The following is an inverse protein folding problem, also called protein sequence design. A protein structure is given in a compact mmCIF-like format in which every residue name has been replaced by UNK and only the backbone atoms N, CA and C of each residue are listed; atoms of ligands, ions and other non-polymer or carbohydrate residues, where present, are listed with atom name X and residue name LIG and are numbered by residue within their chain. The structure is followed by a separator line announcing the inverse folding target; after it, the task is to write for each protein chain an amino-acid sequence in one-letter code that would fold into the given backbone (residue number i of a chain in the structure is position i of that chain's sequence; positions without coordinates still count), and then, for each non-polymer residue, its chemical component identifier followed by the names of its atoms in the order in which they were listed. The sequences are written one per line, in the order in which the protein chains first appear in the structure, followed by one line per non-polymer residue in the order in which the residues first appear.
data_IF_363432397258
#
_entry.id   IF_363432397258
#
_cell.length_a   1.000
_cell.length_b   1.000
_cell.length_c   1.000
_cell.angle_alpha   90.00
_cell.angle_beta   90.00
_cell.angle_gamma   90.00
#
_symmetry.space_group_name_H-M   'P 1'
#
loop_
_entity.id
_entity.type
_entity.pdbx_description
1 polymer ?
#
# COMPACT_ATOMS: atom_id res chain seq x y z
N UNK A 1 -49.26 47.75 0.71
CA UNK A 1 -47.47 48.08 0.27
C UNK A 1 -46.26 47.47 1.72
N UNK A 2 -46.50 47.75 2.48
CA UNK A 2 -45.84 47.83 3.77
C UNK A 2 -45.83 45.93 4.62
N UNK A 3 -47.17 45.10 4.44
CA UNK A 3 -47.21 43.97 4.97
C UNK A 3 -46.79 42.74 3.61
N UNK A 4 -46.92 42.78 2.28
CA UNK A 4 -46.07 42.67 1.42
C UNK A 4 -44.54 42.15 1.27
N UNK A 5 -44.15 43.55 1.62
CA UNK A 5 -42.13 43.58 1.93
C UNK A 5 -42.21 42.90 3.35
N UNK A 6 -42.66 42.69 4.18
CA UNK A 6 -42.92 41.88 5.23
C UNK A 6 -42.60 40.45 5.20
N UNK A 7 -43.58 40.04 4.20
CA UNK A 7 -43.54 38.54 4.11
C UNK A 7 -42.57 38.19 3.43
N UNK A 8 -42.04 38.58 2.49
CA UNK A 8 -41.13 38.30 1.09
C UNK A 8 -39.91 38.36 2.08
N UNK A 9 -39.85 39.18 3.08
CA UNK A 9 -37.97 39.77 4.12
C UNK A 9 -38.44 38.28 5.10
N UNK A 10 -39.53 37.69 5.53
CA UNK A 10 -39.38 36.72 5.95
C UNK A 10 -39.00 35.30 5.39
N UNK A 11 -39.64 35.22 3.95
CA UNK A 11 -39.29 34.02 3.39
C UNK A 11 -37.86 34.42 2.57
N UNK A 12 -36.97 35.54 2.63
CA UNK A 12 -35.61 34.96 2.25
C UNK A 12 -34.51 34.48 3.09
N UNK A 13 -35.16 35.49 4.55
CA UNK A 13 -34.58 34.93 5.25
C UNK A 13 -34.39 33.62 5.85
N UNK A 14 -35.46 32.92 5.88
CA UNK A 14 -35.80 31.70 6.15
C UNK A 14 -35.00 30.74 4.74
N UNK A 15 -34.89 30.86 3.52
CA UNK A 15 -33.90 30.71 2.35
C UNK A 15 -32.83 30.68 3.05
N UNK A 16 -32.09 31.51 3.82
CA UNK A 16 -31.00 31.65 4.21
C UNK A 16 -30.12 30.58 5.48
N UNK A 17 -31.29 30.16 6.06
CA UNK A 17 -30.80 29.71 7.07
C UNK A 17 -30.93 28.23 6.61
N UNK A 18 -31.54 27.70 4.82
CA UNK A 18 -31.88 26.20 4.78
C UNK A 18 -30.14 26.17 4.31
N UNK A 19 -30.06 27.07 3.54
CA UNK A 19 -28.22 26.99 2.82
C UNK A 19 -27.23 26.75 4.06
N UNK A 20 -27.25 26.90 5.48
CA UNK A 20 -26.57 26.59 6.63
C UNK A 20 -26.65 25.29 6.65
N UNK A 21 -27.64 24.45 7.06
CA UNK A 21 -27.11 22.83 6.68
C UNK A 21 -26.81 22.03 5.87
N UNK A 22 -26.78 22.40 4.44
CA UNK A 22 -25.70 21.53 3.51
C UNK A 22 -24.35 22.04 3.73
N UNK A 23 -23.92 22.19 4.74
CA UNK A 23 -22.80 22.34 5.87
C UNK A 23 -22.62 20.48 6.01
N UNK A 24 -23.23 19.62 5.64
CA UNK A 24 -23.25 18.22 6.14
C UNK A 24 -22.26 17.66 5.36
N UNK A 25 -21.25 16.94 6.65
CA UNK A 25 -20.33 16.37 6.56
C UNK A 25 -19.24 17.17 5.76
N UNK A 26 -18.04 17.15 6.79
CA UNK A 26 -16.76 16.92 6.04
C UNK A 26 -16.38 15.72 5.58
N UNK A 27 -17.41 15.27 4.51
CA UNK A 27 -16.41 14.12 3.43
C UNK A 27 -14.64 14.73 3.69
N UNK A 28 -13.86 14.25 4.62
CA UNK A 28 -13.01 14.44 4.36
C UNK A 28 -12.01 14.40 3.12
N UNK A 29 -12.06 15.13 2.28
CA UNK A 29 -12.60 14.94 0.54
C UNK A 29 -10.63 14.82 -0.05
N UNK A 30 -10.87 13.79 -0.11
CA UNK A 30 -9.45 13.39 -0.77
C UNK A 30 -8.65 14.51 -1.60
N UNK A 31 -9.22 15.37 -1.83
CA UNK A 31 -8.26 16.61 -2.51
C UNK A 31 -7.06 16.83 -1.49
N UNK A 32 -7.24 16.71 -0.07
CA UNK A 32 -6.17 17.10 0.56
C UNK A 32 -4.85 16.57 0.61
N UNK A 33 -4.77 15.39 0.11
CA UNK A 33 -4.01 13.96 0.17
C UNK A 33 -2.84 14.65 -1.01
N UNK A 34 -2.82 15.46 -1.78
CA UNK A 34 -2.32 15.81 -3.01
C UNK A 34 -2.13 17.30 -3.03
N UNK A 35 -1.94 17.52 -2.20
CA UNK A 35 -1.17 19.14 -1.83
C UNK A 35 0.14 19.34 -2.73
N UNK A 36 0.02 19.80 -3.62
CA UNK A 36 1.28 20.19 -4.25
C UNK A 36 2.44 21.48 -4.06
N UNK A 37 1.45 22.16 -2.93
CA UNK A 37 2.24 23.19 -2.67
C UNK A 37 3.41 22.92 -1.70
N UNK A 38 3.27 22.04 -0.67
CA UNK A 38 3.71 21.30 0.91
C UNK A 38 5.12 20.85 -0.51
N UNK A 39 6.39 21.29 -0.08
CA UNK A 39 7.49 20.56 -0.56
C UNK A 39 7.86 19.68 0.61
N UNK A 40 8.51 18.35 -0.19
CA UNK A 40 8.78 17.18 1.08
C UNK A 40 9.92 16.81 0.88
N UNK A 41 10.20 16.56 2.06
CA UNK A 41 12.36 16.11 2.35
C UNK A 41 11.85 15.04 3.66
N UNK A 42 12.63 14.49 3.79
CA UNK A 42 13.18 13.88 4.60
C UNK A 42 14.08 14.47 5.52
N UNK A 43 14.17 14.06 7.26
CA UNK A 43 15.22 14.91 7.83
C UNK A 43 16.59 14.30 7.21
N UNK A 44 17.91 15.28 6.89
CA UNK A 44 19.35 14.54 6.01
C UNK A 44 20.26 13.25 6.47
N UNK A 45 19.46 12.53 7.37
CA UNK A 45 20.00 11.24 8.28
C UNK A 45 18.49 10.24 8.26
N UNK A 46 17.73 10.27 7.29
CA UNK A 46 17.17 9.41 7.43
C UNK A 46 17.08 8.19 7.29
N UNK A 47 16.88 6.70 7.90
CA UNK A 47 17.37 5.64 8.01
C UNK A 47 16.21 5.00 7.18
N UNK A 48 16.19 4.70 6.16
CA UNK A 48 15.55 3.64 5.21
C UNK A 48 14.91 2.22 5.68
N UNK A 49 16.00 1.80 6.38
CA UNK A 49 15.91 0.55 7.04
C UNK A 49 14.66 0.80 8.19
N UNK A 50 14.59 1.77 8.94
CA UNK A 50 14.41 2.41 10.25
C UNK A 50 13.39 3.55 9.92
N UNK A 51 12.24 3.90 8.97
CA UNK A 51 11.67 4.96 9.32
C UNK A 51 10.13 4.94 9.92
N UNK A 52 10.01 6.21 10.71
CA UNK A 52 8.94 6.59 11.74
C UNK A 52 8.03 6.88 10.66
N UNK A 53 7.02 7.03 11.90
CA UNK A 53 5.66 7.05 11.06
C UNK A 53 5.69 8.38 10.24
N UNK A 54 6.27 9.41 10.64
CA UNK A 54 6.54 10.44 9.81
C UNK A 54 6.93 10.68 8.49
N UNK A 55 8.26 9.75 8.43
CA UNK A 55 8.53 9.12 7.56
C UNK A 55 8.27 8.44 6.97
N UNK A 56 7.18 7.73 7.16
CA UNK A 56 6.38 6.96 6.11
C UNK A 56 5.66 7.92 5.66
N UNK A 57 4.66 9.02 6.52
CA UNK A 57 3.65 9.67 6.35
C UNK A 57 4.46 10.94 4.42
N UNK A 58 5.20 11.17 5.08
CA UNK A 58 6.16 11.92 3.88
C UNK A 58 5.79 11.00 3.12
N UNK A 59 6.89 9.66 2.91
CA UNK A 59 7.14 9.46 1.99
C UNK A 59 5.52 8.85 1.39
N UNK A 60 4.56 8.82 1.54
CA UNK A 60 3.25 8.55 1.27
C UNK A 60 2.55 9.17 0.40
N UNK A 61 3.06 10.52 0.79
CA UNK A 61 2.57 11.88 0.18
C UNK A 61 3.13 11.99 -1.25
N UNK A 62 4.49 11.94 -0.87
CA UNK A 62 5.72 11.86 -2.29
C UNK A 62 5.74 10.55 -3.31
N UNK A 63 5.00 9.50 -2.84
CA UNK A 63 4.33 8.57 -3.47
C UNK A 63 3.18 8.96 -4.40
N UNK A 64 1.90 9.32 -3.70
CA UNK A 64 0.78 9.79 -4.12
C UNK A 64 0.89 11.17 -5.30
N UNK A 65 2.22 11.78 -5.41
CA UNK A 65 2.76 12.63 -6.28
C UNK A 65 3.59 11.79 -7.24
N UNK A 66 4.13 10.55 -7.66
CA UNK A 66 4.68 9.93 -8.85
C UNK A 66 3.62 9.33 -9.82
N UNK A 67 3.98 9.26 -10.72
CA UNK A 67 2.93 9.00 -11.88
C UNK A 67 3.70 7.47 -12.51
N UNK A 68 3.80 6.34 -11.84
CA UNK A 68 4.23 4.95 -12.19
C UNK A 68 3.40 4.03 -13.08
N UNK A 69 3.88 3.77 -14.05
CA UNK A 69 3.06 2.79 -15.69
C UNK A 69 4.27 1.73 -15.99
N UNK A 70 3.48 0.93 -15.90
CA UNK A 70 4.09 -0.20 -16.71
C UNK A 70 4.75 0.49 -18.34
N UNK A 71 5.58 -0.19 -18.38
CA UNK A 71 6.56 -0.20 -19.90
C UNK A 71 6.25 -0.93 -20.96
N UNK A 72 6.38 -1.35 -21.77
CA UNK A 72 6.60 -2.17 -22.85
C UNK A 72 6.82 -3.26 -22.80
N UNK A 73 8.13 -3.71 -21.82
CA UNK A 73 8.72 -4.90 -21.41
C UNK A 73 7.38 -5.32 -20.14
N UNK A 74 6.73 -4.67 -19.47
CA UNK A 74 6.09 -5.10 -18.03
C UNK A 74 6.77 -4.35 -16.98
N UNK A 75 7.83 -3.53 -16.97
CA UNK A 75 8.95 -2.92 -16.08
C UNK A 75 7.74 -1.51 -16.08
N UNK A 76 8.26 -1.38 -14.30
CA UNK A 76 7.92 -0.22 -13.81
C UNK A 76 8.47 0.88 -13.86
N UNK A 77 8.22 1.92 -14.61
CA UNK A 77 8.95 3.40 -14.89
C UNK A 77 7.89 4.52 -14.00
N UNK A 78 8.82 5.59 -13.47
CA UNK A 78 8.16 6.13 -12.75
C UNK A 78 8.68 7.20 -14.19
N UNK A 79 7.43 8.44 -14.04
CA UNK A 79 7.46 9.34 -15.65
C UNK A 79 7.99 10.12 -15.61
N UNK A 80 8.42 11.18 -13.71
CA UNK A 80 8.90 12.53 -13.55
C UNK A 80 10.20 11.86 -13.50
N UNK A 81 11.29 13.41 -14.36
CA UNK A 81 12.67 13.07 -14.03
C UNK A 81 13.26 13.68 -13.00
N UNK A 82 13.29 13.96 -11.77
CA UNK A 82 13.76 14.75 -11.19
C UNK A 82 12.78 15.04 -9.79
N UNK A 83 12.98 14.94 -8.59
CA UNK A 83 12.17 15.54 -7.23
C UNK A 83 11.49 16.94 -7.60
N UNK A 84 11.92 17.56 -8.19
CA UNK A 84 11.45 18.93 -8.34
C UNK A 84 10.31 19.26 -9.19
N UNK A 85 10.20 18.43 -10.35
CA UNK A 85 8.97 18.20 -11.15
C UNK A 85 7.67 17.62 -9.79
N UNK A 86 7.60 17.43 -9.04
CA UNK A 86 6.82 17.27 -8.36
C UNK A 86 6.68 17.67 -6.91
N UNK A 87 7.40 18.74 -6.57
CA UNK A 87 7.60 19.39 -5.63
C UNK A 87 8.33 18.48 -4.12
N UNK A 88 8.80 17.49 -4.34
CA UNK A 88 9.87 16.91 -3.26
C UNK A 88 11.81 16.88 -3.68
N UNK A 89 12.40 16.67 -2.27
CA UNK A 89 13.60 16.58 -2.60
C UNK A 89 14.34 15.68 -3.44
N UNK A 90 15.50 15.81 -4.47
CA UNK A 90 16.02 14.32 -5.14
C UNK A 90 16.18 13.35 -4.42
N UNK A 91 16.83 13.62 -3.06
CA UNK A 91 17.36 12.32 -2.10
C UNK A 91 16.17 11.29 -2.24
N UNK A 92 14.63 12.13 -1.50
CA UNK A 92 13.62 11.21 -1.96
C UNK A 92 13.08 10.47 -2.71
N UNK A 93 12.90 11.56 -4.15
CA UNK A 93 12.97 11.17 -5.32
C UNK A 93 13.63 9.99 -5.62
N UNK A 94 15.25 9.82 -5.76
CA UNK A 94 16.31 9.15 -5.68
C UNK A 94 15.62 7.27 -5.24
N UNK A 95 15.45 7.60 -3.90
CA UNK A 95 15.03 6.27 -3.10
C UNK A 95 13.62 5.97 -3.70
N UNK A 96 12.65 6.82 -4.49
CA UNK A 96 11.58 6.00 -5.16
C UNK A 96 12.18 5.33 -6.85
N UNK A 97 13.39 5.91 -7.32
CA UNK A 97 14.15 5.41 -8.28
C UNK A 97 14.50 3.89 -7.81
N UNK A 98 15.25 4.13 -6.66
CA UNK A 98 16.15 3.06 -6.61
C UNK A 98 14.76 1.47 -6.47
N UNK A 99 13.65 1.81 -5.35
CA UNK A 99 12.66 0.75 -5.40
C UNK A 99 11.79 0.59 -6.46
N UNK A 100 11.76 1.13 -7.50
CA UNK A 100 11.41 0.62 -8.82
C UNK A 100 12.59 -0.13 -9.60
N UNK A 101 13.72 0.14 -9.48
CA UNK A 101 14.83 -0.69 -10.14
C UNK A 101 14.71 -2.23 -9.35
N UNK A 102 14.37 -2.38 -8.15
CA UNK A 102 14.83 -2.94 -7.21
C UNK A 102 13.49 -3.88 -7.51
N UNK A 103 12.32 -3.94 -7.65
CA UNK A 103 11.17 -4.12 -8.28
C UNK A 103 11.30 -4.87 -9.47
N UNK A 104 11.88 -3.90 -10.24
CA UNK A 104 11.90 -4.65 -11.61
C UNK A 104 12.61 -5.52 -11.80
N UNK A 105 14.10 -5.73 -10.80
CA UNK A 105 14.96 -6.54 -10.91
C UNK A 105 14.04 -7.76 -10.48
N UNK A 106 12.90 -8.04 -9.51
CA UNK A 106 12.44 -9.47 -8.92
C UNK A 106 11.29 -9.60 -10.17
N UNK A 107 11.21 -8.35 -10.64
CA UNK A 107 10.05 -9.26 -11.76
C UNK A 107 10.94 -10.17 -13.09
N UNK A 108 11.75 -9.51 -13.39
CA UNK A 108 12.52 -10.03 -14.48
C UNK A 108 13.29 -11.70 -13.88
N UNK A 109 13.33 -11.51 -12.97
CA UNK A 109 13.73 -12.64 -12.24
C UNK A 109 12.83 -13.54 -11.98
N UNK A 110 10.71 -13.59 -11.65
CA UNK A 110 10.13 -14.22 -11.81
C UNK A 110 9.47 -14.74 -13.05
N UNK A 111 10.23 -14.02 -14.11
CA UNK A 111 9.93 -14.28 -16.11
C UNK A 111 10.50 -15.22 -16.37
N UNK A 112 11.82 -14.97 -15.75
CA UNK A 112 12.96 -16.47 -15.96
C UNK A 112 12.63 -17.55 -15.86
N UNK A 113 12.45 -17.71 -14.70
CA UNK A 113 11.93 -18.98 -13.72
C UNK A 113 10.75 -19.29 -14.37
N UNK A 114 9.64 -18.75 -15.16
CA UNK A 114 8.62 -19.38 -15.64
C UNK A 114 8.78 -19.74 -16.88
N UNK A 115 9.51 -18.77 -17.28
CA UNK A 115 10.09 -19.45 -19.00
C UNK A 115 10.59 -20.70 -18.86
N UNK A 116 11.56 -21.15 -18.06
CA UNK A 116 12.25 -22.23 -17.68
C UNK A 116 11.97 -23.56 -16.66
N UNK A 117 10.63 -23.82 -17.16
CA UNK A 117 9.86 -24.74 -16.33
C UNK A 117 9.69 -26.19 -17.55
N UNK A 118 11.17 -26.70 -17.89
CA UNK A 118 11.16 -27.99 -17.77
C UNK A 118 13.22 -28.26 -16.94
N UNK A 119 12.79 -27.43 -15.47
CA UNK A 119 13.87 -28.03 -14.57
C UNK A 119 13.20 -29.21 -13.84
N UNK A 120 13.87 -30.00 -13.97
CA UNK A 120 14.13 -31.16 -12.92
C UNK A 120 14.76 -30.96 -12.11
N UNK A 121 13.98 -30.93 -10.39
CA UNK A 121 14.32 -31.25 -9.47
C UNK A 121 15.78 -31.71 -8.91
N UNK A 122 16.05 -30.39 -8.75
CA UNK A 122 17.39 -29.91 -8.08
C UNK A 122 17.94 -28.69 -8.70
N UNK A 123 17.62 -27.75 -7.85
CA UNK A 123 17.50 -26.04 -7.29
C UNK A 123 17.53 -25.92 -6.14
N UNK A 124 18.75 -26.00 -5.50
CA UNK A 124 18.98 -25.34 -3.78
C UNK A 124 18.59 -24.25 -4.03
N UNK A 125 18.26 -23.46 -3.78
CA UNK A 125 18.68 -21.64 -3.14
C UNK A 125 17.60 -22.14 -2.24
N UNK A 126 17.47 -21.52 -0.96
CA UNK A 126 17.31 -21.65 0.36
C UNK A 126 15.87 -20.54 0.08
N UNK A 127 14.46 -20.92 -1.01
CA UNK A 127 13.50 -19.74 -0.80
C UNK A 127 12.93 -19.81 0.52
N UNK A 128 13.12 -18.54 1.02
CA UNK A 128 12.36 -18.15 2.39
C UNK A 128 10.95 -18.65 2.36
N UNK A 129 10.13 -19.66 2.71
CA UNK A 129 8.91 -20.11 2.28
C UNK A 129 7.92 -19.21 3.31
N UNK A 130 8.72 -18.53 4.53
CA UNK A 130 7.69 -17.38 5.30
C UNK A 130 6.91 -16.01 5.08
N UNK A 131 6.73 -16.06 3.72
CA UNK A 131 6.39 -14.51 3.61
C UNK A 131 5.62 -14.33 4.35
N UNK A 132 4.26 -15.18 4.61
CA UNK A 132 3.31 -15.11 5.36
C UNK A 132 3.17 -14.81 7.06
N UNK A 133 4.53 -15.39 7.52
CA UNK A 133 4.78 -15.28 8.61
C UNK A 133 5.20 -14.22 8.83
N UNK A 134 5.95 -13.55 8.45
CA UNK A 134 6.99 -12.23 8.08
C UNK A 134 6.03 -11.16 8.62
N UNK A 135 5.14 -11.42 7.55
CA UNK A 135 3.84 -10.30 7.11
C UNK A 135 3.27 -10.23 8.45
N UNK A 136 2.73 -11.68 9.21
CA UNK A 136 1.90 -11.07 10.59
C UNK A 136 3.01 -10.99 11.21
N UNK A 137 3.98 -11.21 11.52
CA UNK A 137 4.76 -10.52 12.56
C UNK A 137 5.43 -9.15 12.48
N UNK A 138 5.31 -8.65 10.98
CA UNK A 138 5.45 -6.99 11.22
C UNK A 138 4.30 -6.18 11.42
N UNK A 139 3.23 -6.65 11.17
CA UNK A 139 1.59 -6.34 11.43
C UNK A 139 1.57 -6.60 13.15
N UNK A 140 1.24 -7.58 13.77
CA UNK A 140 0.51 -8.00 15.09
C UNK A 140 1.83 -7.50 15.77
N UNK A 141 3.35 -7.68 15.57
CA UNK A 141 4.58 -7.66 16.61
C UNK A 141 4.62 -9.00 17.40
N UNK A 142 3.82 -9.79 17.15
CA UNK A 142 4.11 -11.80 17.59
C UNK A 142 5.12 -12.01 17.09
N UNK A 143 6.06 -13.05 18.00
CA UNK A 143 7.09 -13.46 17.99
C UNK A 143 7.32 -14.02 16.89
N UNK A 144 7.93 -14.38 15.58
CA UNK A 144 8.64 -14.79 14.93
C UNK A 144 8.47 -16.21 15.23
N UNK A 145 9.22 -16.65 15.83
CA UNK A 145 9.58 -18.13 16.52
C UNK A 145 7.84 -18.92 16.87
N UNK A 146 7.00 -18.04 16.88
CA UNK A 146 5.39 -18.75 17.55
C UNK A 146 5.03 -19.03 15.92
N UNK A 147 4.39 -17.75 15.56
CA UNK A 147 3.78 -17.71 14.46
C UNK A 147 4.42 -18.84 13.13
N UNK A 148 6.15 -19.29 12.92
CA UNK A 148 6.47 -19.65 12.19
C UNK A 148 6.60 -21.33 12.63
N UNK A 149 6.34 -21.53 13.54
CA UNK A 149 6.21 -22.67 14.14
C UNK A 149 4.58 -23.06 14.13
N UNK A 150 3.89 -22.54 14.36
CA UNK A 150 2.40 -22.96 14.23
C UNK A 150 2.35 -22.99 12.50
N UNK A 151 2.60 -22.04 11.89
CA UNK A 151 2.64 -22.93 10.12
C UNK A 151 3.09 -23.79 9.76
N UNK A 152 4.75 -23.77 9.98
CA UNK A 152 5.31 -25.01 9.95
C UNK A 152 4.43 -26.05 9.82
N UNK A 153 3.61 -26.39 11.62
CA UNK A 153 3.47 -27.46 12.02
C UNK A 153 1.99 -27.99 11.40
N UNK A 154 1.17 -27.14 10.82
CA UNK A 154 0.14 -26.87 9.97
C UNK A 154 -0.14 -27.05 8.59
N UNK A 155 1.04 -27.14 8.12
CA UNK A 155 1.10 -26.39 6.19
C UNK A 155 2.48 -27.32 5.92
N UNK A 156 3.33 -27.86 6.93
CA UNK A 156 4.66 -28.40 6.88
C UNK A 156 5.71 -26.74 6.39
N UNK A 157 6.86 -27.32 6.03
CA UNK A 157 8.20 -26.23 5.91
C UNK A 157 7.77 -25.16 4.40
N UNK A 158 6.97 -25.61 3.54
CA UNK A 158 6.68 -24.96 2.56
C UNK A 158 5.66 -23.76 2.31
N UNK A 159 5.65 -23.36 3.44
CA UNK A 159 4.74 -21.77 3.94
C UNK A 159 3.62 -22.43 3.33
N UNK A 160 2.71 -21.03 3.33
CA UNK A 160 1.28 -21.05 3.82
C UNK A 160 0.31 -21.44 2.48
N UNK A 161 -0.12 -22.29 1.65
CA UNK A 161 -0.97 -22.79 0.45
C UNK A 161 -1.74 -21.61 0.16
N UNK A 162 -1.97 -21.23 -0.81
CA UNK A 162 -2.84 -19.75 -1.43
C UNK A 162 -3.65 -19.80 -0.83
N UNK A 163 -4.47 -21.29 -1.22
CA UNK A 163 -6.02 -21.12 -0.62
C UNK A 163 -6.19 -21.25 1.11
N UNK A 164 -5.05 -21.48 2.02
CA UNK A 164 -4.88 -20.82 3.35
C UNK A 164 -5.05 -19.88 4.34
N UNK A 165 -4.49 -18.88 2.42
CA UNK A 165 -4.08 -17.78 3.49
C UNK A 165 -4.91 -17.08 4.23
N UNK A 166 -6.52 -16.68 4.41
CA UNK A 166 -7.06 -16.29 4.94
C UNK A 166 -7.06 -17.16 6.32
N UNK A 167 -7.33 -18.30 6.06
CA UNK A 167 -7.47 -19.17 7.13
C UNK A 167 -6.47 -19.04 8.36
N UNK A 168 -5.31 -18.59 7.62
CA UNK A 168 -3.97 -18.30 8.41
C UNK A 168 -4.07 -17.31 9.45
N UNK A 169 -4.17 -16.01 8.13
CA UNK A 169 -4.33 -14.52 8.49
C UNK A 169 -5.59 -14.48 10.01
N UNK A 170 -6.42 -15.42 9.83
CA UNK A 170 -7.93 -15.10 10.61
C UNK A 170 -7.31 -15.89 11.61
N UNK A 171 -6.43 -17.03 11.81
CA UNK A 171 -5.69 -17.59 13.06
C UNK A 171 -4.94 -16.33 13.85
N UNK A 172 -4.46 -15.66 13.53
CA UNK A 172 -2.96 -14.85 14.12
C UNK A 172 -3.75 -13.42 14.41
N UNK A 173 -4.97 -12.75 13.54
CA UNK A 173 -5.27 -11.46 13.53
C UNK A 173 -6.92 -11.23 14.09
N UNK A 174 -6.55 -11.06 15.09
CA UNK A 174 -8.78 -11.02 15.62
C UNK A 174 -8.96 -10.06 15.18
N UNK A 175 -10.41 -10.13 14.44
CA UNK A 175 -11.39 -9.33 14.01
C UNK A 175 -10.90 -8.32 12.81
N UNK A 176 -9.86 -9.28 11.86
CA UNK A 176 -9.16 -8.92 10.69
C UNK A 176 -10.51 -9.06 9.79
N UNK A 177 -10.07 -9.11 8.01
CA UNK A 177 -11.15 -9.24 7.09
C UNK A 177 -10.46 -9.14 5.75
N UNK A 178 -11.50 -10.28 5.31
CA UNK A 178 -10.86 -10.54 3.84
C UNK A 178 -11.55 -8.95 3.05
N UNK A 179 -10.58 -8.35 2.70
CA UNK A 179 -11.25 -7.30 1.38
C UNK A 179 -11.69 -7.81 0.23
N UNK A 180 -12.69 -7.49 -0.25
CA UNK A 180 -12.99 -7.60 -2.12
C UNK A 180 -11.76 -6.81 -2.90
N UNK A 181 -11.41 -7.37 -4.04
CA UNK A 181 -10.53 -6.45 -4.82
C UNK A 181 -11.24 -5.16 -5.78
N UNK A 182 -12.62 -5.20 -5.50
CA UNK A 182 -13.44 -4.35 -6.18
C UNK A 182 -13.31 -2.95 -5.62
N UNK A 183 -13.27 -3.65 -3.97
CA UNK A 183 -13.27 -2.25 -2.62
C UNK A 183 -11.41 -1.93 -2.97
N UNK A 184 -11.16 -3.18 -2.99
CA UNK A 184 -9.30 -2.67 -2.49
C UNK A 184 -9.36 -1.79 -3.90
N UNK A 185 -9.62 -1.93 -5.43
CA UNK A 185 -9.00 -0.95 -6.36
C UNK A 185 -9.85 0.24 -6.05
N UNK A 186 -11.09 0.41 -5.52
CA UNK A 186 -11.83 2.09 -5.15
C UNK A 186 -11.06 2.74 -4.03
N UNK A 187 -10.04 2.10 -2.84
CA UNK A 187 -9.62 2.78 -1.85
C UNK A 187 -8.27 3.26 -2.47
N UNK A 188 -7.64 4.51 -1.57
CA UNK A 188 -6.36 4.79 -1.22
C UNK A 188 -6.21 4.86 0.18
N UNK A 189 -4.61 4.31 0.68
CA UNK A 189 -4.23 4.12 1.85
C UNK A 189 -2.91 4.72 1.62
N UNK A 190 -2.60 5.90 2.96
CA UNK A 190 -1.79 6.62 3.55
C UNK A 190 -1.05 5.60 4.13
N UNK A 191 0.46 5.98 3.93
CA UNK A 191 1.34 5.53 4.89
C UNK A 191 1.37 5.50 6.66
N UNK A 192 0.40 6.48 7.15
CA UNK A 192 -0.01 6.22 8.58
C UNK A 192 -1.05 4.65 9.08
N UNK A 193 -1.61 3.95 8.02
CA UNK A 193 -2.08 3.01 8.44
C UNK A 193 -1.12 1.99 8.12
N UNK A 194 0.03 1.85 8.20
CA UNK A 194 1.52 1.38 8.18
C UNK A 194 0.75 -0.35 8.99
N UNK A 195 1.13 -1.44 8.30
CA UNK A 195 0.25 -2.58 8.57
C UNK A 195 -1.26 -2.86 8.61
N UNK A 196 -1.70 -2.27 8.10
CA UNK A 196 -3.10 -2.64 8.52
C UNK A 196 -3.48 -3.63 7.30
N UNK A 197 -2.75 -3.53 6.21
CA UNK A 197 -3.38 -4.61 4.78
C UNK A 197 -2.21 -5.03 4.85
N UNK A 198 -2.68 -6.72 4.67
CA UNK A 198 -1.67 -7.69 4.27
C UNK A 198 -2.01 -8.07 2.69
N UNK A 199 -0.92 -8.02 1.78
CA UNK A 199 -1.49 -8.90 0.26
C UNK A 199 -0.58 -9.90 -0.07
N UNK A 200 -1.16 -10.30 -1.48
CA UNK A 200 -0.59 -11.56 -1.89
C UNK A 200 -0.24 -11.00 -3.31
N UNK A 201 0.47 -10.95 -3.33
CA UNK A 201 2.04 -10.51 -5.02
C UNK A 201 1.69 -12.26 -5.72
N UNK A 202 0.85 -11.88 -6.85
CA UNK A 202 1.28 -13.20 -7.73
C UNK A 202 0.75 -14.38 -7.38
N UNK A 203 0.25 -14.71 -6.14
CA UNK A 203 -0.89 -15.42 -5.64
C UNK A 203 0.27 -16.72 -5.18
N UNK A 204 1.92 -15.83 -4.68
CA UNK A 204 2.98 -16.28 -4.57
C UNK A 204 3.77 -15.53 -3.41
N UNK A 205 3.64 -14.25 -3.03
CA UNK A 205 4.41 -13.74 -2.12
C UNK A 205 3.41 -12.79 -1.08
N UNK A 206 3.05 -12.41 -0.07
CA UNK A 206 2.68 -11.62 1.05
C UNK A 206 3.71 -10.84 1.53
N UNK A 207 3.14 -9.53 1.44
CA UNK A 207 3.88 -7.85 1.98
C UNK A 207 2.87 -7.21 2.24
N UNK A 208 3.12 -6.24 3.63
CA UNK A 208 2.58 -5.05 3.78
C UNK A 208 2.14 -3.89 3.55
N UNK A 209 1.05 -3.53 2.78
CA UNK A 209 1.03 -2.09 2.22
C UNK A 209 1.23 -1.07 3.44
N UNK A 210 2.27 -0.30 2.00
CA UNK A 210 2.39 1.07 3.19
C UNK A 210 1.61 2.57 2.33
N UNK A 211 1.48 2.42 1.28
CA UNK A 211 0.45 3.26 0.53
C UNK A 211 -0.09 2.85 -0.83
N UNK A 212 -1.10 3.13 -0.94
CA UNK A 212 -1.67 2.68 -2.40
C UNK A 212 -2.60 3.70 -3.06
N UNK A 213 -2.24 4.21 -4.15
CA UNK A 213 -3.02 5.32 -4.93
C UNK A 213 -3.51 4.77 -6.19
N UNK A 214 -4.59 4.84 -6.39
CA UNK A 214 -4.80 4.47 -7.69
C UNK A 214 -4.59 2.55 -7.86
N UNK A 215 -3.91 2.43 -8.93
CA UNK A 215 -3.45 0.87 -9.11
C UNK A 215 -2.34 0.75 -8.33
N UNK A 216 -1.45 1.81 -8.21
CA UNK A 216 -0.35 1.71 -7.37
C UNK A 216 0.39 1.26 -6.08
N UNK A 217 0.78 0.90 -5.97
CA UNK A 217 1.34 -0.14 -4.47
C UNK A 217 2.50 0.39 -4.00
N UNK A 218 2.62 1.31 -2.84
CA UNK A 218 4.29 0.86 -2.19
C UNK A 218 3.90 -0.20 -0.94
N UNK A 219 4.81 -0.69 -0.90
CA UNK A 219 4.78 -1.82 -0.18
C UNK A 219 6.07 -2.47 0.65
N UNK A 220 6.16 -2.95 1.56
CA UNK A 220 7.15 -3.15 2.73
C UNK A 220 7.32 -4.85 2.27
N UNK A 221 8.31 -5.78 2.12
CA UNK A 221 8.37 -6.72 2.58
C UNK A 221 9.34 -7.38 3.57
N UNK A 222 8.55 -7.82 4.20
CA UNK A 222 8.59 -7.85 5.35
C UNK A 222 9.90 -9.14 5.44
N UNK A 223 10.10 -10.00 4.56
CA UNK A 223 10.85 -10.98 4.54
C UNK A 223 12.28 -10.83 4.07
N UNK A 224 12.19 -9.74 2.93
CA UNK A 224 13.71 -9.14 2.92
C UNK A 224 14.27 -7.81 3.46
N UNK A 225 13.13 -7.06 3.84
CA UNK A 225 13.25 -5.79 4.61
C UNK A 225 13.23 -4.84 3.63
N UNK A 226 13.02 -5.07 2.72
CA UNK A 226 13.14 -3.65 2.05
C UNK A 226 11.78 -3.07 1.34
N UNK A 227 11.78 -2.02 0.24
CA UNK A 227 11.17 -1.70 -0.03
C UNK A 227 10.68 -2.05 -1.47
N UNK A 228 9.36 -2.25 -1.90
CA UNK A 228 8.96 -2.37 -3.43
C UNK A 228 7.29 -1.75 -3.99
N UNK A 229 7.46 -1.61 -5.05
CA UNK A 229 6.26 -1.49 -6.03
C UNK A 229 5.80 -2.86 -6.62
N UNK A 230 4.39 -2.67 -6.65
CA UNK A 230 3.18 -3.68 -7.89
C UNK A 230 2.66 -2.28 -7.91
N UNK A 231 1.33 -3.59 -8.47
CA UNK A 231 0.11 -2.68 -9.38
C UNK A 231 -1.26 -3.92 -8.89
N UNK A 232 -2.06 -3.39 -8.58
CA UNK A 232 -3.22 -3.88 -8.02
C UNK A 232 -3.74 -5.15 -9.03
N UNK A 233 -3.54 -5.23 -10.67
CA UNK A 233 -3.50 -6.39 -11.44
C UNK A 233 -2.58 -7.40 -10.93
N UNK A 234 -2.20 -7.57 -9.75
CA UNK A 234 -1.10 -8.22 -9.72
C UNK A 234 -1.32 -9.15 -8.30
N UNK A 235 -2.88 -8.20 -7.90
CA UNK A 235 -2.66 -8.81 -6.42
C UNK A 235 -4.29 -9.87 -6.60
N UNK A 236 -4.00 -10.64 -5.75
CA UNK A 236 -4.47 -12.12 -5.74
C UNK A 236 -5.43 -12.00 -4.20
N UNK A 237 -5.14 -11.81 -3.10
CA UNK A 237 -5.51 -11.77 -1.86
C UNK A 237 -5.34 -10.18 -1.16
N UNK A 238 -6.18 -10.17 -0.50
CA UNK A 238 -5.91 -9.10 0.19
C UNK A 238 -6.68 -9.09 1.80
N UNK A 239 -6.06 -8.45 3.10
CA UNK A 239 -6.48 -8.99 3.98
C UNK A 239 -6.18 -8.05 4.94
N UNK A 240 -7.53 -6.86 5.77
CA UNK A 240 -7.09 -6.14 6.57
C UNK A 240 -7.43 -6.34 8.48
N UNK A 241 -5.94 -5.77 8.77
CA UNK A 241 -5.58 -5.94 9.92
C UNK A 241 -6.92 -5.05 10.85
N UNK A 242 -6.88 -5.32 12.33
CA UNK A 242 -7.89 -4.59 12.98
C UNK A 242 -7.66 -4.19 14.30
#
# INVERSE_FOLDING_TARGET
MKTQKFIYSIFILSLTCVVMFIGCQKEDTFYELNDRETYLTLSSNVNFDKLTKEDLEIISLAFFRLNIRENEYGLLEIVQKKGKDINISEELFNYFQSIAESSNKKIVSEIRFTRSSISTREEIETTYTDCVARSIVYATGLRYEDVNSWITNTYGSNGVPSNQFYSTMNHFCDNGAQVPLSMFNAMDITGDSNNKYVIVINGVHAVNIVAKTGSDILYYDAQTGGHGFCTTPNITHIYEIR
#
